data_IF_477370685672
#
_entry.id   IF_477370685672
#
_cell.length_a   1.000
_cell.length_b   1.000
_cell.length_c   1.000
_cell.angle_alpha   90.00
_cell.angle_beta   90.00
_cell.angle_gamma   90.00
#
_symmetry.space_group_name_H-M   'P 1'
#
loop_
_entity.id
_entity.type
_entity.pdbx_description
1 polymer ?
#
# COMPACT_ATOMS: atom_id res chain seq x y z
N UNK A 1 19.87 -9.55 0.85
CA UNK A 1 19.04 -9.23 2.16
C UNK A 1 18.38 -7.52 1.77
N UNK A 2 17.93 -6.71 3.10
CA UNK A 2 17.42 -5.98 2.74
C UNK A 2 18.07 -4.89 2.78
N UNK A 3 19.64 -4.73 3.43
CA UNK A 3 20.80 -4.22 3.48
C UNK A 3 21.41 -3.47 2.06
N UNK A 4 20.81 -4.74 1.16
CA UNK A 4 21.23 -4.38 -0.39
C UNK A 4 20.15 -3.24 -1.43
N UNK A 5 19.42 -2.67 -0.54
CA UNK A 5 18.55 -1.50 -0.96
C UNK A 5 18.44 -0.13 -0.29
N UNK A 6 18.43 0.93 -0.93
CA UNK A 6 18.78 1.80 -0.42
C UNK A 6 17.03 2.48 0.30
N UNK A 7 17.53 1.60 1.08
CA UNK A 7 15.47 2.12 1.91
C UNK A 7 15.98 3.25 2.87
N UNK A 8 15.09 3.98 2.94
CA UNK A 8 15.30 5.30 3.67
C UNK A 8 15.16 5.59 5.28
N UNK A 9 15.70 6.16 6.05
CA UNK A 9 15.12 6.87 7.20
C UNK A 9 14.96 8.11 6.80
N UNK A 10 13.25 8.66 6.99
CA UNK A 10 12.80 9.92 6.29
C UNK A 10 13.08 11.05 7.32
N UNK A 11 12.64 10.84 9.04
CA UNK A 11 12.91 11.97 9.77
C UNK A 11 13.98 11.62 10.86
N UNK A 12 14.43 12.55 11.42
CA UNK A 12 15.60 12.33 12.74
C UNK A 12 14.79 11.27 14.08
N UNK A 13 13.81 11.20 14.07
CA UNK A 13 13.29 10.41 15.09
C UNK A 13 12.29 9.36 14.77
N UNK A 14 12.03 8.85 13.66
CA UNK A 14 12.19 7.36 13.14
C UNK A 14 13.25 6.77 13.55
N UNK A 15 11.86 5.27 14.14
CA UNK A 15 13.18 4.52 14.69
C UNK A 15 13.52 3.67 13.83
N UNK A 16 13.42 4.04 12.42
CA UNK A 16 14.57 2.79 11.43
C UNK A 16 14.22 3.40 10.38
N UNK A 17 15.10 2.56 9.48
CA UNK A 17 14.31 2.91 7.98
C UNK A 17 13.25 1.96 7.21
N UNK A 18 12.69 2.82 6.53
CA UNK A 18 10.71 2.45 6.28
C UNK A 18 10.78 2.05 4.44
N UNK A 19 10.63 1.11 4.06
CA UNK A 19 9.50 1.61 2.95
C UNK A 19 8.27 1.59 2.58
N UNK A 20 8.16 3.19 2.38
CA UNK A 20 6.95 3.51 2.43
C UNK A 20 6.29 3.76 0.79
N UNK A 21 6.88 2.94 -0.27
CA UNK A 21 5.92 3.03 -1.37
C UNK A 21 5.97 1.78 -2.01
N UNK A 22 6.17 0.70 -0.78
CA UNK A 22 5.70 -0.44 -1.65
C UNK A 22 4.28 -0.65 -1.55
N UNK A 23 4.08 -1.61 -3.00
CA UNK A 23 2.78 -2.25 -2.75
C UNK A 23 2.73 -3.68 -2.76
N UNK A 24 2.34 -3.69 -1.84
CA UNK A 24 2.14 -5.22 -1.28
C UNK A 24 0.97 -5.84 -1.60
N UNK A 25 1.33 -7.31 -2.18
CA UNK A 25 0.26 -8.03 -2.95
C UNK A 25 0.35 -9.52 -2.28
N UNK A 26 -1.05 -9.95 -1.97
CA UNK A 26 -1.17 -11.00 -1.30
C UNK A 26 -2.78 -11.40 -2.56
N UNK A 27 -2.83 -12.93 -1.70
CA UNK A 27 -3.76 -13.52 -2.39
C UNK A 27 -5.16 -14.14 -1.41
N UNK A 28 -6.30 -13.98 -1.62
CA UNK A 28 -7.78 -14.27 -0.78
C UNK A 28 -7.23 -15.70 -0.36
N UNK A 29 -7.03 -16.35 0.46
CA UNK A 29 -6.97 -17.47 0.70
C UNK A 29 -8.24 -18.62 -0.17
N UNK A 30 -9.15 -18.35 0.26
CA UNK A 30 -10.27 -19.22 -0.12
C UNK A 30 -11.03 -18.92 -1.79
N UNK A 31 -10.59 -17.83 -2.07
CA UNK A 31 -10.88 -16.82 -3.38
C UNK A 31 -9.75 -17.17 -4.38
N UNK A 32 -8.47 -17.11 -4.43
CA UNK A 32 -7.74 -16.68 -4.82
C UNK A 32 -7.44 -15.27 -5.34
N UNK A 33 -8.37 -14.65 -5.28
CA UNK A 33 -9.11 -12.80 -5.51
C UNK A 33 -7.38 -12.39 -5.39
N UNK A 34 -6.81 -11.15 -5.86
CA UNK A 34 -5.74 -10.59 -5.94
C UNK A 34 -5.77 -9.30 -5.07
N UNK A 35 -5.18 -8.90 -4.10
CA UNK A 35 -5.03 -7.54 -3.76
C UNK A 35 -3.95 -6.85 -3.91
N UNK A 36 -3.73 -5.72 -3.47
CA UNK A 36 -2.78 -4.64 -3.28
C UNK A 36 -3.19 -3.57 -2.70
N UNK A 37 -1.90 -3.36 -1.94
CA UNK A 37 -2.05 -2.16 -0.57
C UNK A 37 -0.82 -1.68 -1.01
N UNK A 38 -0.79 -0.07 -0.74
CA UNK A 38 0.21 0.81 0.02
C UNK A 38 -0.15 0.90 1.81
N UNK A 39 1.44 0.23 2.25
CA UNK A 39 1.60 -0.06 3.38
C UNK A 39 3.33 0.30 3.90
N UNK A 40 2.65 1.48 4.96
CA UNK A 40 4.15 1.63 5.08
C UNK A 40 5.26 0.70 6.11
N UNK A 41 6.53 -0.07 5.84
CA UNK A 41 7.19 -1.41 6.57
C UNK A 41 8.10 -0.76 7.10
N UNK A 42 8.65 -1.18 8.44
CA UNK A 42 10.07 -0.87 9.30
C UNK A 42 10.77 -2.02 8.90
N UNK A 43 11.90 -1.68 8.37
CA UNK A 43 12.98 -2.90 8.49
C UNK A 43 13.53 -3.04 9.61
N UNK A 44 13.92 -3.98 10.29
CA UNK A 44 14.22 -4.80 12.27
C UNK A 44 16.09 -5.08 11.11
N UNK A 45 16.20 -6.10 10.68
CA UNK A 45 17.27 -6.62 10.42
C UNK A 45 17.53 -7.08 8.89
N UNK A 46 18.04 -7.87 8.58
CA UNK A 46 18.70 -8.17 6.95
C UNK A 46 17.64 -8.86 6.52
N UNK A 47 16.72 -9.61 6.88
CA UNK A 47 15.55 -10.01 6.70
C UNK A 47 14.20 -10.12 7.59
N UNK A 48 13.91 -9.17 8.45
CA UNK A 48 13.06 -8.99 8.78
C UNK A 48 12.48 -7.45 8.59
N UNK A 49 11.28 -7.42 8.80
CA UNK A 49 10.68 -6.41 8.60
C UNK A 49 9.03 -5.72 9.48
N UNK A 50 8.63 -4.84 9.61
CA UNK A 50 7.23 -4.71 10.23
C UNK A 50 6.31 -4.35 9.11
N UNK A 51 5.21 -5.16 9.00
CA UNK A 51 3.88 -4.79 8.16
C UNK A 51 2.97 -3.81 9.15
N UNK A 52 2.69 -2.54 8.85
CA UNK A 52 2.12 -1.79 8.93
C UNK A 52 0.68 -1.90 8.59
N UNK A 53 0.20 -3.47 8.81
CA UNK A 53 -1.18 -3.64 8.40
C UNK A 53 -1.98 -3.28 9.16
N UNK A 54 -2.85 -2.21 8.81
CA UNK A 54 -3.78 -1.43 9.75
C UNK A 54 -5.23 -2.67 9.85
N UNK A 55 -6.05 -2.77 10.82
CA UNK A 55 -7.01 -3.45 11.10
C UNK A 55 -7.93 -4.05 10.21
N UNK A 56 -8.44 -2.89 9.36
CA UNK A 56 -9.40 -2.52 8.61
C UNK A 56 -8.91 -2.60 7.05
N UNK A 57 -7.67 -2.83 6.38
CA UNK A 57 -7.40 -3.17 5.09
C UNK A 57 -7.51 -4.05 5.57
N UNK A 58 -7.62 -4.82 3.26
CA UNK A 58 -7.88 -6.25 3.23
C UNK A 58 -6.89 -7.50 3.48
N UNK A 59 -5.32 -6.60 3.30
CA UNK A 59 -4.24 -7.64 3.89
C UNK A 59 -4.46 -7.99 5.43
N UNK A 60 -5.13 -7.57 6.22
CA UNK A 60 -5.57 -8.27 7.54
C UNK A 60 -6.82 -8.91 7.93
N UNK A 61 -7.90 -8.10 6.45
CA UNK A 61 -9.09 -9.34 6.57
C UNK A 61 -8.39 -10.60 6.44
N UNK A 62 -7.62 -11.01 5.34
CA UNK A 62 -7.24 -12.17 4.43
C UNK A 62 -6.26 -13.19 6.01
N UNK A 63 -5.96 -12.32 6.89
CA UNK A 63 -5.17 -12.58 7.97
C UNK A 63 -6.06 -13.42 9.07
N UNK A 64 -7.64 -12.54 9.29
CA UNK A 64 -8.82 -13.30 9.85
C UNK A 64 -9.14 -14.75 9.62
N UNK A 65 -9.17 -14.89 8.07
CA UNK A 65 -9.65 -16.09 7.50
C UNK A 65 -8.33 -17.15 7.75
N UNK A 66 -7.13 -16.69 7.40
CA UNK A 66 -5.85 -17.90 7.92
C UNK A 66 -6.02 -18.24 8.84
N UNK A 67 -6.54 -17.58 9.98
CA UNK A 67 -6.12 -18.54 11.63
C UNK A 67 -6.65 -19.77 12.03
N UNK A 68 -7.26 -20.13 11.13
CA UNK A 68 -7.57 -21.51 10.88
C UNK A 68 -6.35 -22.62 9.67
N UNK A 69 -5.59 -21.79 9.39
CA UNK A 69 -4.52 -22.23 8.78
C UNK A 69 -3.34 -21.75 8.59
N UNK A 70 -2.70 -22.43 9.73
CA UNK A 70 -0.82 -22.05 9.71
C UNK A 70 -0.88 -20.74 10.01
N UNK A 71 -1.55 -19.25 10.09
CA UNK A 71 -1.00 -17.95 11.00
C UNK A 71 -0.32 -17.52 9.90
N UNK A 72 0.25 -17.84 8.40
CA UNK A 72 1.37 -16.65 7.98
C UNK A 72 0.58 -16.43 6.38
N UNK A 73 1.11 -15.60 6.11
CA UNK A 73 0.04 -15.06 4.60
C UNK A 73 1.70 -14.85 3.39
N UNK A 74 1.37 -15.27 2.58
CA UNK A 74 2.05 -15.01 1.81
C UNK A 74 2.26 -13.69 0.66
N UNK A 75 3.24 -12.99 0.45
CA UNK A 75 3.05 -11.29 0.65
C UNK A 75 4.37 -11.28 -0.24
N UNK A 76 4.20 -10.58 -1.26
CA UNK A 76 5.32 -9.79 -2.01
C UNK A 76 5.14 -8.51 -2.20
N UNK A 77 6.26 -7.29 -1.94
CA UNK A 77 6.99 -6.17 -1.49
C UNK A 77 6.52 -6.03 -2.81
N UNK A 78 5.69 -5.21 -3.93
CA UNK A 78 6.26 -4.58 -5.54
C UNK A 78 6.98 -2.97 -5.19
N UNK A 79 8.04 -3.10 -5.62
CA UNK A 79 8.53 -1.30 -5.96
C UNK A 79 9.10 -1.09 -7.29
N UNK A 80 8.27 -0.24 -7.34
CA UNK A 80 8.49 0.52 -8.98
C UNK A 80 7.11 -0.39 -9.61
N UNK A 81 7.49 -0.17 -10.51
CA UNK A 81 6.08 -0.46 -11.94
C UNK A 81 5.36 0.30 -12.65
N UNK A 82 4.06 0.12 -13.27
CA UNK A 82 2.79 0.87 -13.82
C UNK A 82 2.40 1.91 -13.00
N UNK A 83 1.91 3.51 -13.30
CA UNK A 83 1.59 4.13 -12.21
C UNK A 83 -0.27 3.83 -12.07
N UNK A 84 -0.44 2.97 -13.28
CA UNK A 84 -2.10 2.59 -13.04
C UNK A 84 -1.96 1.10 -11.76
N UNK A 85 -0.76 0.46 -11.89
CA UNK A 85 -0.61 -0.56 -10.88
C UNK A 85 -0.71 0.30 -9.37
N UNK A 86 0.06 1.25 -9.23
CA UNK A 86 0.12 2.05 -8.24
C UNK A 86 -0.83 2.80 -7.76
N UNK A 87 -1.97 3.30 -8.93
CA UNK A 87 -3.05 3.56 -8.34
C UNK A 87 -3.94 2.83 -8.06
N UNK A 88 -3.96 1.54 -8.75
CA UNK A 88 -4.85 0.60 -8.08
C UNK A 88 -4.50 0.31 -6.43
N UNK A 89 -3.67 -0.11 -6.22
CA UNK A 89 -2.94 0.11 -4.75
C UNK A 89 -3.43 0.93 -3.58
N UNK A 90 -3.93 2.20 -4.40
CA UNK A 90 -4.06 3.15 -3.28
C UNK A 90 -5.56 3.37 -3.24
N UNK A 91 -6.48 3.01 -4.31
CA UNK A 91 -7.80 3.41 -5.04
C UNK A 91 -8.40 2.70 -4.14
N UNK A 92 -9.52 3.19 -3.01
CA UNK A 92 -10.48 2.17 -2.80
C UNK A 92 -11.37 1.54 -3.35
N UNK A 93 -10.83 0.67 -4.18
CA UNK A 93 -11.94 -0.32 -5.08
C UNK A 93 -12.42 -1.40 -4.35
N UNK A 94 -13.99 -1.74 -5.01
CA UNK A 94 -15.09 -2.53 -4.53
C UNK A 94 -14.21 -3.89 -3.53
N UNK A 95 -14.81 -4.65 -2.55
CA UNK A 95 -14.83 -5.83 -2.44
C UNK A 95 -14.63 -6.68 -3.85
N UNK A 96 -13.79 -7.93 -3.16
CA UNK A 96 -14.10 -9.07 -4.24
C UNK A 96 -13.61 -8.53 -5.89
N UNK A 97 -12.92 -7.24 -6.03
CA UNK A 97 -12.62 -6.73 -7.28
C UNK A 97 -11.41 -7.03 -7.41
N UNK A 98 -10.77 -7.98 -8.23
CA UNK A 98 -9.36 -8.07 -8.42
C UNK A 98 -8.31 -6.50 -9.03
N UNK A 99 -7.36 -6.48 -8.01
CA UNK A 99 -6.90 -5.18 -8.29
C UNK A 99 -5.68 -4.84 -9.28
N UNK A 100 -5.20 -6.13 -10.13
CA UNK A 100 -4.32 -6.48 -11.16
C UNK A 100 -5.61 -5.71 -12.62
N UNK A 101 -6.85 -6.41 -12.37
CA UNK A 101 -8.36 -6.15 -12.98
C UNK A 101 -8.72 -4.67 -13.24
N UNK A 102 -8.35 -4.52 -11.98
CA UNK A 102 -9.24 -2.59 -11.58
C UNK A 102 -8.23 -1.80 -12.29
N UNK A 103 -6.76 -1.91 -12.40
CA UNK A 103 -5.58 -1.55 -13.18
C UNK A 103 -5.53 -1.54 -14.33
N UNK A 104 -5.89 -2.33 -14.95
CA UNK A 104 -6.22 -3.01 -16.30
C UNK A 104 -7.62 -2.41 -17.05
N UNK A 105 -8.40 -2.02 -16.04
CA UNK A 105 -9.40 -0.90 -16.84
C UNK A 105 -9.41 0.01 -16.67
N UNK A 106 -8.76 0.75 -15.76
CA UNK A 106 -7.90 1.97 -15.71
C UNK A 106 -6.78 2.53 -16.50
N UNK A 107 -5.83 1.57 -17.60
CA UNK A 107 -5.12 1.85 -18.54
C UNK A 107 -5.79 1.20 -19.88
N UNK A 108 -6.73 0.79 -19.76
CA UNK A 108 -7.44 -0.08 -20.90
C UNK A 108 -6.37 -1.17 -21.37
N UNK A 109 -5.94 -1.62 -20.81
CA UNK A 109 -4.89 -2.92 -21.50
C UNK A 109 -4.40 -3.35 -20.11
N UNK A 110 -5.28 -4.77 -19.84
CA UNK A 110 -4.61 -6.12 -18.71
C UNK A 110 -2.73 -5.53 -18.52
N UNK A 111 -2.93 -6.03 -17.11
CA UNK A 111 -1.22 -5.86 -16.80
C UNK A 111 -0.45 -7.19 -16.85
N UNK A 112 0.74 -7.01 -17.76
CA UNK A 112 1.61 -8.18 -17.49
C UNK A 112 2.15 -9.04 -16.27
N UNK A 113 1.58 -10.01 -15.67
CA UNK A 113 2.67 -10.61 -14.61
C UNK A 113 3.09 -11.41 -14.65
N UNK A 114 4.23 -11.76 -13.69
CA UNK A 114 5.26 -13.24 -13.40
C UNK A 114 4.75 -13.38 -12.65
N UNK A 115 5.08 -14.48 -12.20
CA UNK A 115 4.99 -15.53 -10.90
C UNK A 115 6.13 -15.16 -10.26
N UNK A 116 6.48 -14.83 -8.87
CA UNK A 116 6.87 -15.04 -7.53
C UNK A 116 7.59 -16.72 -7.79
N UNK A 117 8.83 -16.61 -6.96
CA UNK A 117 9.74 -18.02 -7.07
C UNK A 117 9.87 -18.64 -5.64
N UNK A 118 9.53 -17.79 -4.71
CA UNK A 118 9.55 -18.49 -3.43
C UNK A 118 8.07 -18.14 -3.00
N UNK A 119 7.07 -17.73 -3.57
CA UNK A 119 5.54 -17.52 -3.25
C UNK A 119 4.63 -17.73 -4.46
N UNK A 120 3.63 -18.49 -3.93
CA UNK A 120 2.27 -18.40 -5.02
C UNK A 120 2.13 -17.25 -5.41
N UNK A 121 2.53 -16.02 -5.35
CA UNK A 121 1.55 -14.85 -5.88
C UNK A 121 2.18 -14.28 -7.31
N UNK A 122 1.32 -13.96 -8.24
CA UNK A 122 2.09 -13.07 -9.40
C UNK A 122 2.30 -11.33 -8.98
N UNK A 123 2.87 -10.99 -9.69
CA UNK A 123 3.65 -9.50 -9.52
C UNK A 123 3.78 -8.93 -11.24
N UNK A 124 3.72 -7.64 -11.18
CA UNK A 124 3.91 -7.02 -12.72
C UNK A 124 5.11 -7.40 -12.97
N UNK A 125 5.23 -7.42 -14.49
CA UNK A 125 6.10 -8.28 -14.96
C UNK A 125 7.13 -7.22 -14.95
N UNK A 126 6.75 -5.79 -14.71
CA UNK A 126 7.86 -4.91 -15.01
C UNK A 126 8.27 -3.88 -13.77
N UNK A 127 8.13 -4.07 -12.53
CA UNK A 127 8.26 -4.26 -11.36
C UNK A 127 9.63 -3.69 -11.50
N UNK A 128 10.69 -2.55 -10.35
CA UNK A 128 11.73 -2.35 -10.45
C UNK A 128 12.25 -3.49 -9.16
N UNK A 129 11.96 -3.93 -8.42
CA UNK A 129 12.61 -4.87 -6.92
C UNK A 129 10.85 -5.84 -7.03
N UNK A 130 10.81 -6.65 -6.18
CA UNK A 130 10.08 -7.32 -5.73
C UNK A 130 10.48 -8.09 -4.60
N UNK A 131 10.15 -8.41 -3.70
CA UNK A 131 10.56 -8.67 -2.11
C UNK A 131 9.40 -10.18 -1.77
N UNK A 132 9.91 -10.74 -1.54
CA UNK A 132 8.96 -11.57 -1.57
C UNK A 132 9.44 -12.44 -0.06
N UNK A 133 7.92 -13.25 0.51
CA UNK A 133 8.23 -13.20 1.89
C UNK A 133 6.51 -14.05 2.48
N UNK A 134 6.60 -14.49 3.36
CA UNK A 134 5.38 -14.22 4.00
C UNK A 134 5.44 -13.36 5.55
N UNK A 135 4.07 -12.67 6.42
CA UNK A 135 3.83 -12.26 7.00
C UNK A 135 3.38 -12.99 8.37
N UNK A 136 4.35 -13.34 9.15
CA UNK A 136 3.33 -14.15 10.38
C UNK A 136 3.01 -13.36 11.16
N UNK A 137 1.63 -13.40 11.44
CA UNK A 137 0.75 -12.74 12.33
C UNK A 137 1.30 -12.85 13.78
N UNK A 138 1.41 -14.17 14.58
CA UNK A 138 2.16 -14.58 15.45
C UNK A 138 3.21 -13.83 16.01
N UNK A 139 4.21 -13.15 15.35
CA UNK A 139 4.91 -12.83 15.37
C UNK A 139 4.90 -11.01 15.29
N UNK A 140 4.15 -10.58 16.53
CA UNK A 140 3.96 -9.05 16.56
C UNK A 140 5.19 -8.67 16.84
N UNK A 141 5.82 -7.47 16.44
CA UNK A 141 6.74 -6.40 17.30
C UNK A 141 7.08 -5.32 16.83
N UNK A 142 7.92 -4.56 17.45
CA UNK A 142 7.08 -3.27 17.68
C UNK A 142 8.05 -1.93 16.79
N UNK A 143 6.95 -1.67 15.94
CA UNK A 143 6.80 -0.60 14.77
C UNK A 143 6.99 0.77 15.60
N UNK A 144 7.77 1.78 15.10
CA UNK A 144 7.64 3.15 15.37
C UNK A 144 8.38 3.51 16.18
N UNK A 145 8.64 4.52 16.87
CA UNK A 145 7.61 6.06 15.95
C UNK A 145 8.28 6.32 14.71
N UNK A 146 7.59 6.96 13.88
CA UNK A 146 7.03 7.10 12.55
C UNK A 146 6.46 8.31 11.91
N UNK A 147 7.20 9.40 11.66
CA UNK A 147 6.41 10.72 11.22
C UNK A 147 5.77 10.70 9.99
N UNK A 148 4.35 10.80 10.13
CA UNK A 148 3.49 10.50 9.27
C UNK A 148 2.76 11.48 9.08
N UNK A 149 1.55 11.66 7.89
CA UNK A 149 1.23 12.42 7.13
C UNK A 149 0.06 13.75 7.96
N UNK A 150 0.24 13.53 9.22
CA UNK A 150 -0.26 14.70 10.17
C UNK A 150 0.94 15.96 10.12
N UNK A 151 1.82 15.28 10.04
CA UNK A 151 2.86 15.96 10.58
C UNK A 151 3.50 15.84 12.11
N UNK A 152 2.89 14.56 12.37
CA UNK A 152 3.31 14.40 13.74
C UNK A 152 4.29 12.84 14.16
N UNK A 153 4.65 12.12 14.57
CA UNK A 153 5.33 11.03 14.70
C UNK A 153 3.88 10.33 15.54
N UNK A 154 3.25 9.41 15.27
CA UNK A 154 2.72 8.18 15.38
C UNK A 154 3.79 7.38 16.73
N UNK A 155 3.03 7.01 17.91
CA UNK A 155 3.61 6.40 18.98
C UNK A 155 3.95 4.93 18.58
N UNK A 156 4.59 4.22 19.42
CA UNK A 156 4.65 2.68 19.44
C UNK A 156 4.08 2.06 19.22
N UNK A 157 3.44 0.85 18.12
CA UNK A 157 2.74 -0.21 18.62
C UNK A 157 2.55 -1.56 18.09
N UNK A 158 2.35 -2.53 18.16
CA UNK A 158 2.82 -3.63 17.40
C UNK A 158 2.31 -4.29 16.45
N UNK A 159 2.87 -4.46 15.21
CA UNK A 159 2.35 -5.02 14.12
C UNK A 159 3.21 -6.68 13.68
N UNK A 160 2.77 -6.74 12.91
CA UNK A 160 3.01 -8.65 12.41
C UNK A 160 4.25 -8.36 11.75
N UNK A 161 5.50 -9.11 11.73
CA UNK A 161 7.08 -9.53 10.89
C UNK A 161 6.30 -10.06 9.69
N UNK A 162 7.26 -9.37 8.85
CA UNK A 162 7.26 -10.07 7.19
C UNK A 162 8.78 -10.83 7.25
N UNK A 163 8.77 -11.87 6.96
CA UNK A 163 10.15 -12.56 6.73
C UNK A 163 10.34 -12.81 5.34
N UNK A 164 11.73 -12.06 4.86
CA UNK A 164 11.88 -11.83 3.31
C UNK A 164 12.35 -13.55 3.26
N UNK A 165 11.91 -14.15 2.01
CA UNK A 165 13.10 -15.07 1.44
C UNK A 165 13.19 -14.94 0.19
N UNK A 166 13.00 -14.00 -0.82
CA UNK A 166 13.45 -13.68 -1.91
C UNK A 166 13.44 -12.42 -2.63
N UNK A 167 14.77 -12.22 -3.42
CA UNK A 167 14.46 -11.12 -4.33
C UNK A 167 14.40 -11.24 -5.37
N UNK A 168 13.32 -11.11 -6.31
CA UNK A 168 13.37 -10.84 -7.74
C UNK A 168 13.82 -9.28 -7.92
N UNK A 169 14.61 -9.06 -9.10
CA UNK A 169 14.85 -7.17 -9.46
C UNK A 169 15.39 -7.27 -10.87
N UNK A 170 15.11 -6.46 -11.44
CA UNK A 170 16.01 -5.65 -12.74
C UNK A 170 17.37 -5.79 -12.42
N UNK A 171 17.90 -5.81 -13.66
CA UNK A 171 19.05 -5.94 -13.60
C UNK A 171 20.10 -4.53 -13.16
N UNK A 172 18.98 -3.37 -13.27
CA UNK A 172 19.57 -2.20 -12.85
C UNK A 172 18.21 -1.13 -12.36
N UNK A 173 17.96 -1.99 -11.52
CA UNK A 173 17.14 -1.34 -10.38
C UNK A 173 16.37 -0.25 -10.10
N UNK A 174 15.75 0.75 -9.89
CA UNK A 174 15.04 1.80 -9.40
C UNK A 174 14.62 1.47 -8.29
N UNK A 175 14.91 2.57 -7.66
CA UNK A 175 14.14 2.26 -6.00
C UNK A 175 13.29 3.21 -6.07
N UNK A 176 12.12 3.11 -6.06
CA UNK A 176 10.98 4.11 -6.17
C UNK A 176 10.56 4.42 -4.62
N UNK A 177 10.34 5.20 -4.26
CA UNK A 177 9.98 5.43 -2.69
C UNK A 177 9.17 6.89 -2.90
N UNK A 178 8.39 7.33 -0.97
CA UNK A 178 8.12 8.80 -0.85
C UNK A 178 8.33 8.98 0.41
N UNK A 179 8.72 10.14 0.54
CA UNK A 179 8.88 10.98 2.25
C UNK A 179 7.31 11.50 2.10
N UNK A 180 6.69 10.70 4.13
CA UNK A 180 5.52 11.00 4.41
C UNK A 180 5.78 12.20 5.51
N UNK A 181 4.71 13.11 5.89
CA UNK A 181 5.20 14.07 6.98
C UNK A 181 4.77 15.20 6.53
N UNK A 182 4.76 16.08 7.36
CA UNK A 182 3.79 17.40 7.33
C UNK A 182 3.41 17.71 6.04
N UNK A 183 2.01 18.08 5.25
CA UNK A 183 2.29 17.90 4.02
C UNK A 183 2.03 19.38 3.58
N UNK A 184 2.84 19.91 2.29
CA UNK A 184 2.53 19.14 0.87
C UNK A 184 3.80 18.52 0.48
N UNK A 185 3.42 17.03 0.59
CA UNK A 185 4.39 15.94 0.04
C UNK A 185 3.45 15.40 -0.90
N UNK A 186 4.31 14.15 -2.00
CA UNK A 186 3.68 13.08 -2.52
C UNK A 186 2.36 12.88 -2.59
N UNK A 187 2.43 12.03 -1.48
CA UNK A 187 0.74 11.38 -0.86
C UNK A 187 -0.36 12.83 -1.04
N UNK A 188 -0.11 14.25 -0.87
CA UNK A 188 -0.99 15.30 -1.29
C UNK A 188 -1.51 14.82 -2.23
N UNK A 189 -0.92 14.82 -3.71
CA UNK A 189 -0.74 14.60 -5.09
C UNK A 189 -2.01 13.35 -5.53
N UNK A 190 -1.11 12.18 -4.78
CA UNK A 190 -1.93 10.90 -5.07
C UNK A 190 -3.44 11.07 -4.13
N UNK A 191 -3.75 11.62 -3.57
CA UNK A 191 -4.89 12.07 -2.31
C UNK A 191 -5.56 12.67 -3.01
N UNK A 192 -5.15 13.66 -4.02
CA UNK A 192 -5.85 14.61 -4.79
C UNK A 192 -6.35 13.83 -6.07
N UNK A 193 -5.42 12.95 -6.65
CA UNK A 193 -6.05 12.01 -7.93
C UNK A 193 -7.46 11.28 -7.46
N UNK A 194 -6.90 10.41 -6.10
CA UNK A 194 -8.19 9.23 -5.74
C UNK A 194 -9.68 10.59 -5.39
N UNK A 195 -9.56 11.86 -4.80
CA UNK A 195 -10.61 12.38 -4.93
C UNK A 195 -11.33 12.99 -6.04
N UNK A 196 -10.20 13.26 -6.94
CA UNK A 196 -10.82 13.77 -8.25
C UNK A 196 -11.88 12.25 -8.77
N UNK A 197 -11.04 11.33 -8.45
CA UNK A 197 -11.79 9.98 -9.34
C UNK A 197 -13.36 9.76 -8.36
N UNK A 198 -13.39 10.55 -7.25
CA UNK A 198 -14.51 9.41 -6.59
C UNK A 198 -15.95 10.85 -6.87
N UNK A 199 -15.45 12.13 -7.90
CA UNK A 199 -16.94 13.28 -7.55
C UNK A 199 -17.82 12.60 -8.70
N UNK A 200 -17.41 11.98 -10.20
CA UNK A 200 -18.37 10.98 -10.62
C UNK A 200 -19.29 10.51 -9.66
N UNK A 201 -19.19 9.38 -8.90
CA UNK A 201 -19.86 8.70 -8.01
C UNK A 201 -20.05 9.26 -7.03
N UNK A 202 -19.94 10.66 -6.42
CA UNK A 202 -19.98 11.34 -5.52
C UNK A 202 -21.52 12.23 -6.15
N UNK A 203 -21.45 12.69 -7.80
CA UNK A 203 -22.69 13.07 -8.15
C UNK A 203 -23.69 12.14 -8.67
N UNK A 204 -23.39 10.74 -8.73
CA UNK A 204 -24.49 10.59 -9.36
C UNK A 204 -25.36 9.58 -7.92
N UNK A 205 -24.55 9.95 -7.00
CA UNK A 205 -25.22 9.96 -5.73
C UNK A 205 -26.14 10.83 -5.09
N UNK A 206 -25.52 12.20 -5.59
CA UNK A 206 -25.94 12.94 -4.42
C UNK A 206 -25.85 14.23 -5.84
N UNK A 207 -26.91 14.24 -6.77
CA UNK A 207 -27.20 15.26 -7.99
C UNK A 207 -26.73 16.87 -7.74
N UNK A 208 -27.13 17.36 -6.80
CA UNK A 208 -27.18 18.21 -6.33
C UNK A 208 -25.34 19.41 -6.37
N UNK A 209 -24.50 18.40 -5.85
CA UNK A 209 -23.30 18.01 -5.55
C UNK A 209 -22.52 18.94 -7.02
N UNK A 210 -22.30 19.98 -7.24
CA UNK A 210 -20.87 20.54 -7.81
C UNK A 210 -19.87 19.98 -8.22
N UNK A 211 -19.00 20.52 -7.06
CA UNK A 211 -17.82 19.73 -6.80
C UNK A 211 -17.81 19.48 -5.34
N UNK A 212 -16.30 18.56 -5.19
CA UNK A 212 -16.45 18.62 -3.82
C UNK A 212 -14.61 18.87 -3.98
N UNK A 213 -13.90 19.49 -2.32
CA UNK A 213 -12.38 19.20 -2.52
C UNK A 213 -12.23 18.84 -1.08
N UNK A 214 -11.04 17.80 -0.64
CA UNK A 214 -10.55 17.64 0.45
C UNK A 214 -8.70 17.64 0.26
N UNK A 215 -9.14 19.33 1.14
CA UNK A 215 -7.40 19.99 1.24
C UNK A 215 -6.35 19.13 1.66
N UNK A 216 -4.83 19.08 0.92
CA UNK A 216 -4.33 18.30 1.70
C UNK A 216 -3.56 18.80 3.40
N UNK A 217 -3.90 20.08 3.88
CA UNK A 217 -3.89 20.41 4.85
C UNK A 217 -4.79 20.04 5.99
N UNK A 218 -6.25 19.23 5.39
CA UNK A 218 -6.59 18.77 6.09
C UNK A 218 -6.59 16.96 6.06
N UNK A 219 -5.26 16.64 5.49
CA UNK A 219 -5.10 15.59 5.36
C UNK A 219 -6.17 14.42 4.90
N UNK A 220 -6.52 15.11 4.01
CA UNK A 220 -7.71 14.04 3.51
C UNK A 220 -8.68 13.34 4.04
N UNK A 221 -8.84 13.61 5.08
CA UNK A 221 -9.71 13.12 5.87
C UNK A 221 -10.50 14.11 7.19
N UNK A 222 -9.64 15.19 7.69
CA UNK A 222 -10.10 16.27 8.53
C UNK A 222 -11.19 17.67 7.91
N UNK A 223 -11.16 17.67 6.50
CA UNK A 223 -11.64 18.67 6.26
C UNK A 223 -12.20 18.05 4.63
N UNK A 224 -13.47 18.56 4.10
CA UNK A 224 -14.05 18.32 2.94
C UNK A 224 -14.77 19.71 2.63
N UNK A 225 -14.69 20.36 1.25
CA UNK A 225 -15.23 21.12 1.47
C UNK A 225 -15.98 20.60 -0.07
N UNK A 226 -17.62 20.94 0.14
CA UNK A 226 -18.45 20.56 -0.97
C UNK A 226 -18.93 22.09 -1.47
N UNK A 227 -19.20 22.34 -2.97
CA UNK A 227 -20.14 23.03 -3.86
C UNK A 227 -21.05 22.71 -4.22
N UNK A 228 -22.45 22.76 -3.78
CA UNK A 228 -23.76 22.63 -4.04
C UNK A 228 -24.84 23.29 -5.14
N UNK A 229 -25.73 22.97 -5.85
CA UNK A 229 -27.01 23.85 -6.16
C UNK A 229 -27.92 23.89 -5.29
N UNK A 230 -27.94 24.56 -4.33
CA UNK A 230 -29.07 24.19 -3.33
C UNK A 230 -30.36 24.34 -3.94
N UNK A 231 -31.56 23.57 -3.06
CA UNK A 231 -32.61 23.74 -4.35
C UNK A 231 -33.77 24.23 -2.79
#
# INVERSE_FOLDING_TARGET
TFDNIPILKSWPKDAGKFITFGLVATKHPETGVRNLGVYRIQIIDSTHALMHWQKHKRGAAHHDITKESNNKIETAIVIGGEPATVFSAIAPVPEGLDKYLFAGITRKKGIKTVKCKTVDLEVPANAEIVLEGYVDAADNRDEGPFGDHTGYYTPKEPFPTFTLTGIMQRKNPIYLTTVVGKPILEDAYIGKAIERSFLPLIKMLHPEVIDFSMPPAGWFQGLAIASIKKR
#
